data_IF_919546509545
#
_entry.id   IF_919546509545
#
_cell.length_a   1.000
_cell.length_b   1.000
_cell.length_c   1.000
_cell.angle_alpha   90.00
_cell.angle_beta   90.00
_cell.angle_gamma   90.00
#
_symmetry.space_group_name_H-M   'P 1'
#
loop_
_entity.id
_entity.type
_entity.pdbx_description
1 polymer ?
#
# COMPACT_ATOMS: atom_id res chain seq x y z
N UNK A 1 85.05 -11.30 36.14
CA UNK A 1 84.10 -11.94 37.37
C UNK A 1 83.94 -11.02 38.22
N UNK A 2 83.00 -10.16 37.61
CA UNK A 2 81.96 -9.31 38.30
C UNK A 2 80.97 -8.84 37.60
N UNK A 3 79.21 -9.12 37.63
CA UNK A 3 78.60 -9.33 38.34
C UNK A 3 77.07 -9.55 37.72
N UNK A 4 76.77 -10.75 37.28
CA UNK A 4 75.59 -10.86 36.60
C UNK A 4 73.54 -10.91 37.44
N UNK A 5 74.28 -9.90 38.22
CA UNK A 5 72.79 -9.88 38.96
C UNK A 5 71.79 -8.68 38.46
N UNK A 6 72.31 -7.98 37.97
CA UNK A 6 71.60 -6.84 37.54
C UNK A 6 70.48 -6.87 36.51
N UNK A 7 70.65 -7.54 35.19
CA UNK A 7 70.30 -8.28 34.48
C UNK A 7 69.07 -8.99 34.98
N UNK A 8 69.40 -10.40 35.76
CA UNK A 8 68.09 -10.72 36.40
C UNK A 8 67.03 -10.37 37.27
N UNK A 9 67.26 -8.89 37.41
CA UNK A 9 66.32 -8.34 38.46
C UNK A 9 65.38 -7.35 37.42
N UNK A 10 65.91 -7.02 36.50
CA UNK A 10 65.84 -6.43 35.19
C UNK A 10 63.94 -6.92 34.66
N UNK A 11 64.46 -8.49 34.27
CA UNK A 11 63.83 -9.37 33.54
C UNK A 11 62.21 -9.56 34.58
N UNK A 12 63.06 -10.08 35.98
CA UNK A 12 62.08 -10.25 36.56
C UNK A 12 60.80 -9.10 36.99
N UNK A 13 61.03 -7.96 36.93
CA UNK A 13 60.06 -7.04 36.93
C UNK A 13 59.14 -7.05 35.56
N UNK A 14 59.91 -6.96 34.71
CA UNK A 14 59.67 -7.33 33.39
C UNK A 14 58.16 -8.67 33.35
N UNK A 15 58.73 -9.42 33.69
CA UNK A 15 57.39 -10.51 33.91
C UNK A 15 56.72 -10.31 34.68
N UNK A 16 56.93 -9.90 35.76
CA UNK A 16 55.74 -9.72 36.83
C UNK A 16 54.93 -8.40 36.32
N UNK A 17 55.18 -7.24 35.50
CA UNK A 17 54.73 -6.31 34.93
C UNK A 17 53.35 -6.66 34.08
N UNK A 18 53.72 -7.88 33.03
CA UNK A 18 52.75 -8.63 31.86
C UNK A 18 51.94 -9.21 32.73
N UNK A 19 51.62 -9.97 33.69
CA UNK A 19 50.83 -10.67 34.33
C UNK A 19 49.28 -9.72 34.87
N UNK A 20 49.15 -8.99 33.97
CA UNK A 20 47.73 -8.43 33.74
C UNK A 20 46.85 -9.15 33.31
N UNK A 21 46.15 -10.34 33.45
CA UNK A 21 45.52 -11.13 32.57
C UNK A 21 44.38 -10.29 32.19
N UNK A 22 44.05 -10.43 31.32
CA UNK A 22 42.85 -9.39 30.60
C UNK A 22 41.56 -9.20 31.75
N UNK A 23 41.37 -8.28 31.95
CA UNK A 23 39.86 -8.37 33.21
C UNK A 23 39.32 -9.02 32.20
N UNK A 24 38.72 -10.36 32.91
CA UNK A 24 38.00 -10.93 32.64
C UNK A 24 36.63 -10.55 32.33
N UNK A 25 36.04 -10.39 31.33
CA UNK A 25 35.09 -9.52 31.17
C UNK A 25 34.60 -8.63 31.90
N UNK A 26 34.81 -6.93 31.27
CA UNK A 26 34.01 -6.16 31.60
C UNK A 26 32.44 -6.51 31.58
N UNK A 27 31.82 -7.13 32.64
CA UNK A 27 30.33 -7.59 32.30
C UNK A 27 29.67 -6.87 32.16
N UNK A 28 29.39 -5.22 33.34
CA UNK A 28 28.83 -3.86 33.23
C UNK A 28 28.64 -3.73 31.91
N UNK A 29 29.99 -3.53 30.98
CA UNK A 29 29.74 -3.11 29.85
C UNK A 29 28.72 -3.98 29.20
N UNK A 30 28.75 -5.16 28.80
CA UNK A 30 28.22 -6.09 28.06
C UNK A 30 26.72 -6.17 28.05
N UNK A 31 26.53 -6.10 29.70
CA UNK A 31 25.22 -5.71 30.18
C UNK A 31 24.52 -4.47 29.95
N UNK A 32 25.75 -3.20 30.00
CA UNK A 32 24.96 -2.18 29.30
C UNK A 32 24.93 -2.01 27.93
N UNK A 33 25.56 -2.97 27.14
CA UNK A 33 25.72 -3.27 25.28
C UNK A 33 24.14 -4.18 24.96
N UNK A 34 24.04 -4.91 25.85
CA UNK A 34 22.47 -5.48 25.53
C UNK A 34 21.35 -4.53 26.24
N UNK A 35 21.34 -3.86 27.24
CA UNK A 35 20.04 -3.15 27.44
C UNK A 35 20.19 -2.28 26.57
N UNK A 36 21.33 -1.58 25.94
CA UNK A 36 21.34 -0.57 25.03
C UNK A 36 20.53 -1.11 23.33
N UNK A 37 20.73 -2.50 23.11
CA UNK A 37 20.88 -3.14 21.96
C UNK A 37 19.40 -3.64 22.50
N UNK A 38 18.97 -3.88 23.34
CA UNK A 38 17.28 -4.67 23.73
C UNK A 38 16.26 -3.10 23.52
N UNK A 39 16.37 -1.91 24.50
CA UNK A 39 16.29 -0.79 23.89
C UNK A 39 15.82 0.08 22.52
N UNK A 40 16.82 -0.35 22.40
CA UNK A 40 16.85 0.23 20.32
C UNK A 40 16.18 -0.89 20.11
N UNK A 41 15.80 -2.64 19.92
CA UNK A 41 15.06 -2.95 19.05
C UNK A 41 13.78 -2.69 20.04
N UNK A 42 13.10 -2.19 21.22
CA UNK A 42 11.90 -2.35 21.52
C UNK A 42 11.83 -0.27 20.88
N UNK A 43 12.48 0.36 20.75
CA UNK A 43 12.23 1.77 20.22
C UNK A 43 11.93 1.97 18.67
N UNK A 44 12.99 0.55 17.67
CA UNK A 44 12.41 0.80 16.57
C UNK A 44 10.89 0.14 16.36
N UNK A 45 10.59 -1.38 17.48
CA UNK A 45 9.22 -2.48 17.28
C UNK A 45 8.21 -0.73 17.53
N UNK A 46 8.73 0.32 18.57
CA UNK A 46 7.87 0.97 18.54
C UNK A 46 7.45 2.34 17.85
N UNK A 47 8.19 2.62 17.02
CA UNK A 47 8.22 3.71 15.79
C UNK A 47 7.27 2.69 14.58
N UNK A 48 7.39 1.24 14.53
CA UNK A 48 6.93 0.49 13.09
C UNK A 48 5.53 0.72 13.80
N UNK A 49 5.65 0.29 15.32
CA UNK A 49 3.55 0.56 15.49
C UNK A 49 3.42 1.76 15.06
N UNK A 50 3.83 3.13 15.18
CA UNK A 50 3.70 4.12 15.60
C UNK A 50 3.54 4.25 13.89
N UNK A 51 4.08 4.46 13.26
CA UNK A 51 3.89 4.01 11.38
C UNK A 51 3.06 3.34 11.42
N UNK A 52 2.45 2.21 11.80
CA UNK A 52 1.15 1.71 11.27
C UNK A 52 -0.06 2.48 11.58
N UNK A 53 -0.33 3.00 12.95
CA UNK A 53 -1.17 3.81 13.44
C UNK A 53 -1.37 4.97 12.06
N UNK A 54 -0.53 5.70 12.30
CA UNK A 54 -0.02 6.87 11.02
C UNK A 54 -1.22 6.33 9.55
N UNK A 55 -0.37 5.07 9.38
CA UNK A 55 -1.55 4.89 7.95
C UNK A 55 -2.77 4.43 7.96
N UNK A 56 -3.11 4.15 9.84
CA UNK A 56 -4.30 3.62 9.35
C UNK A 56 -5.38 4.99 9.33
N UNK A 57 -4.44 6.10 10.19
CA UNK A 57 -5.46 7.51 10.36
C UNK A 57 -5.68 8.12 8.95
N UNK A 58 -5.21 7.63 8.19
CA UNK A 58 -4.64 8.01 6.77
C UNK A 58 -6.02 7.98 6.22
N UNK A 59 -6.59 6.74 6.27
CA UNK A 59 -7.72 6.23 5.83
C UNK A 59 -9.20 6.58 6.22
N UNK A 60 -9.04 7.08 7.24
CA UNK A 60 -9.95 7.41 8.46
C UNK A 60 -10.86 8.48 7.50
N UNK A 61 -10.76 9.14 6.68
CA UNK A 61 -11.97 10.18 6.72
C UNK A 61 -12.03 10.19 5.19
N UNK A 62 -12.30 9.29 4.59
CA UNK A 62 -13.22 8.81 3.31
C UNK A 62 -14.30 8.78 3.63
N UNK A 63 -14.95 9.72 2.69
CA UNK A 63 -16.99 10.13 2.91
C UNK A 63 -17.04 8.64 2.66
N UNK A 64 -18.63 9.00 2.56
CA UNK A 64 -19.18 7.55 2.51
C UNK A 64 -19.57 7.43 0.93
N UNK A 65 -19.89 6.50 0.47
CA UNK A 65 -19.62 6.28 -1.17
C UNK A 65 -20.75 6.48 -1.40
N UNK A 66 -21.50 6.93 -2.71
CA UNK A 66 -22.65 7.64 -3.51
C UNK A 66 -23.18 6.18 -3.59
N UNK A 67 -24.20 6.46 -3.11
CA UNK A 67 -25.14 5.47 -3.76
C UNK A 67 -25.68 5.54 -5.35
N UNK A 68 -26.03 4.29 -5.98
CA UNK A 68 -26.79 4.45 -7.43
C UNK A 68 -27.45 5.00 -7.65
N UNK A 69 -27.53 6.20 -8.65
CA UNK A 69 -29.40 6.47 -8.81
C UNK A 69 -30.78 5.50 -9.20
N UNK A 70 -31.57 5.60 -8.78
CA UNK A 70 -32.69 4.42 -8.58
C UNK A 70 -33.09 4.41 -10.34
N UNK A 71 -32.89 5.74 -10.58
CA UNK A 71 -33.19 5.24 -12.42
C UNK A 71 -31.69 5.92 -13.35
N UNK A 72 -30.90 4.37 -13.06
CA UNK A 72 -29.57 5.07 -13.57
C UNK A 72 -29.24 4.92 -15.22
N UNK A 73 -30.89 4.54 -15.82
CA UNK A 73 -31.06 4.59 -17.70
C UNK A 73 -30.52 3.67 -18.17
N UNK A 74 -30.54 3.58 -19.21
CA UNK A 74 -29.90 2.35 -19.77
C UNK A 74 -28.59 1.81 -19.62
N UNK A 75 -28.57 0.36 -19.71
CA UNK A 75 -26.38 0.09 -19.75
C UNK A 75 -26.24 0.44 -20.98
N UNK A 76 -24.94 0.62 -21.08
CA UNK A 76 -23.64 1.40 -22.02
C UNK A 76 -23.30 0.07 -22.33
N UNK A 77 -22.33 -0.98 -21.55
CA UNK A 77 -21.83 -1.83 -21.29
C UNK A 77 -22.30 -2.94 -19.89
N UNK A 78 -21.98 -3.92 -19.67
CA UNK A 78 -22.07 -4.66 -18.55
C UNK A 78 -20.88 -5.77 -18.79
N UNK A 79 -20.42 -5.66 -17.46
CA UNK A 79 -19.11 -7.34 -17.50
C UNK A 79 -19.53 -8.12 -16.20
N UNK A 80 -19.11 -9.10 -15.97
CA UNK A 80 -18.94 -9.67 -14.81
C UNK A 80 -17.31 -10.28 -14.34
N UNK A 81 -17.21 -10.23 -13.22
CA UNK A 81 -15.35 -10.36 -13.12
C UNK A 81 -15.57 -10.57 -11.43
N UNK A 82 -14.26 -10.34 -11.08
CA UNK A 82 -13.06 -9.93 -9.86
C UNK A 82 -12.89 -8.48 -9.70
N UNK A 83 -13.41 -7.75 -8.66
CA UNK A 83 -12.55 -6.85 -7.97
C UNK A 83 -11.41 -7.48 -6.86
N UNK A 84 -10.20 -6.69 -7.44
CA UNK A 84 -8.96 -6.86 -6.66
C UNK A 84 -8.68 -6.01 -5.49
N UNK A 85 -9.68 -4.82 -5.01
CA UNK A 85 -9.13 -3.95 -4.12
C UNK A 85 -9.15 -2.41 -5.08
N UNK A 86 -9.31 -1.44 -3.98
CA UNK A 86 -8.60 -0.08 -4.47
C UNK A 86 -7.51 0.76 -3.81
N UNK A 87 -6.91 1.02 -4.16
CA UNK A 87 -5.78 1.58 -3.84
C UNK A 87 -5.52 3.38 -4.31
N UNK A 88 -4.64 4.00 -3.46
CA UNK A 88 -4.90 5.51 -3.84
C UNK A 88 -3.60 5.40 -5.26
N UNK A 89 -4.39 6.24 -6.16
CA UNK A 89 -4.06 6.71 -7.81
C UNK A 89 -2.45 6.62 -7.87
N UNK A 90 -1.72 5.64 -8.39
CA UNK A 90 -0.60 5.48 -8.94
C UNK A 90 0.01 4.75 -7.73
N UNK A 91 -0.35 4.44 -6.66
CA UNK A 91 0.29 3.77 -5.86
C UNK A 91 0.09 2.49 -5.36
N UNK A 92 -0.37 1.38 -6.31
CA UNK A 92 -0.54 0.44 -6.43
C UNK A 92 -0.80 -0.67 -4.86
N UNK A 93 0.54 -0.32 -4.17
CA UNK A 93 0.40 -1.40 -3.31
C UNK A 93 0.05 -0.56 -1.64
N UNK A 94 -0.83 0.56 -2.19
CA UNK A 94 -1.57 1.41 -1.11
C UNK A 94 -2.41 1.20 -0.72
N UNK A 95 -3.04 -0.20 -0.21
CA UNK A 95 -4.65 -0.69 -0.45
C UNK A 95 -5.39 0.40 0.43
N UNK A 96 -6.46 0.90 -0.22
CA UNK A 96 -7.60 1.58 0.75
C UNK A 96 -8.63 0.33 1.13
N UNK A 97 -8.67 0.57 2.52
CA UNK A 97 -8.94 -0.62 3.40
C UNK A 97 -10.64 -0.16 4.11
N UNK A 98 -10.63 1.18 4.07
CA UNK A 98 -12.25 2.17 4.42
C UNK A 98 -13.30 1.28 3.51
N UNK A 99 -14.16 1.69 3.89
CA UNK A 99 -15.73 2.01 3.32
C UNK A 99 -15.83 0.52 2.22
N UNK A 100 -15.35 -0.96 3.04
CA UNK A 100 -15.31 -1.67 2.23
C UNK A 100 -14.62 -1.74 0.56
N UNK A 101 -13.56 -0.94 0.50
CA UNK A 101 -12.80 -0.94 -1.10
C UNK A 101 -11.61 -2.14 -0.86
N UNK A 102 -11.12 -2.58 0.03
CA UNK A 102 -10.34 -3.05 0.75
C UNK A 102 -10.50 -4.84 0.27
N UNK A 103 -11.79 -5.03 0.52
CA UNK A 103 -11.76 -6.47 0.19
C UNK A 103 -12.53 -6.96 -0.90
N UNK A 104 -11.95 -7.97 -1.50
CA UNK A 104 -11.66 -8.33 -2.58
C UNK A 104 -13.28 -9.72 -2.98
N UNK A 105 -13.76 -9.35 -3.78
CA UNK A 105 -14.94 -10.30 -4.09
C UNK A 105 -15.49 -10.50 -5.83
N UNK A 106 -16.05 -11.23 -6.11
CA UNK A 106 -17.13 -10.34 -7.60
C UNK A 106 -17.30 -9.31 -7.97
N UNK A 107 -17.70 -8.72 -8.76
CA UNK A 107 -18.42 -7.87 -9.64
C UNK A 107 -18.42 -8.08 -10.70
N UNK A 108 -19.80 -6.91 -10.77
CA UNK A 108 -21.06 -7.06 -11.31
C UNK A 108 -20.55 -5.81 -11.95
N UNK A 109 -20.12 -5.14 -12.86
CA UNK A 109 -20.06 -3.73 -13.55
C UNK A 109 -21.30 -3.12 -14.93
N UNK A 110 -21.96 -2.22 -14.43
CA UNK A 110 -22.48 -1.51 -15.06
C UNK A 110 -22.44 -0.12 -15.52
N UNK A 111 -22.07 -0.27 -16.88
CA UNK A 111 -21.81 1.57 -17.32
C UNK A 111 -23.14 2.40 -17.71
N UNK A 112 -23.45 3.36 -17.16
CA UNK A 112 -24.35 4.31 -17.47
C UNK A 112 -24.55 5.76 -17.75
N UNK A 113 -24.79 6.40 -18.68
CA UNK A 113 -24.85 7.85 -18.78
C UNK A 113 -24.23 8.51 -17.01
N UNK A 114 -25.15 8.14 -15.92
CA UNK A 114 -24.63 8.75 -14.60
C UNK A 114 -23.77 8.20 -14.00
N UNK A 115 -22.81 7.18 -14.65
CA UNK A 115 -21.89 6.52 -14.00
C UNK A 115 -21.70 5.10 -14.20
N UNK A 116 -20.55 4.52 -13.19
CA UNK A 116 -20.13 3.12 -12.88
C UNK A 116 -20.91 2.65 -11.68
N UNK A 117 -21.85 1.84 -12.13
CA UNK A 117 -22.59 1.13 -10.95
C UNK A 117 -21.09 -0.42 -10.59
N UNK A 118 -21.00 -0.40 -9.32
CA UNK A 118 -20.61 -1.88 -9.15
C UNK A 118 -21.11 -2.76 -8.14
N UNK A 119 -21.76 -4.01 -8.33
CA UNK A 119 -22.41 -4.62 -7.55
C UNK A 119 -21.11 -5.41 -7.37
N UNK A 120 -21.19 -5.90 -6.39
CA UNK A 120 -19.97 -7.11 -5.27
C UNK A 120 -21.16 -8.02 -4.56
N UNK A 121 -21.54 -8.97 -5.16
CA UNK A 121 -21.51 -10.34 -4.32
C UNK A 121 -20.83 -10.58 -2.85
N UNK A 122 -21.36 -10.56 -1.89
CA UNK A 122 -20.68 -10.54 -0.56
C UNK A 122 -20.04 -10.06 -0.15
N UNK A 123 -19.83 -8.20 -1.02
CA UNK A 123 -19.06 -7.35 -0.20
C UNK A 123 -20.20 -6.14 -0.24
N UNK A 124 -19.85 -5.02 0.37
CA UNK A 124 -20.77 -3.77 -0.19
C UNK A 124 -20.53 -3.15 -1.93
N UNK A 125 -21.71 -2.66 -1.96
CA UNK A 125 -21.68 -2.39 -3.15
C UNK A 125 -21.17 -0.96 -3.26
N UNK A 126 -20.79 -0.16 -4.69
CA UNK A 126 -20.76 1.20 -4.67
C UNK A 126 -20.82 1.55 -6.26
N UNK A 127 -21.13 3.02 -6.15
CA UNK A 127 -21.44 3.82 -7.55
C UNK A 127 -20.10 4.68 -7.40
N UNK A 128 -19.82 4.71 -8.87
CA UNK A 128 -19.02 6.03 -9.21
C UNK A 128 -19.41 6.85 -10.10
N UNK A 129 -20.07 7.89 -9.79
CA UNK A 129 -20.49 8.88 -10.59
C UNK A 129 -19.48 9.56 -11.86
N UNK A 130 -20.41 9.82 -12.98
CA UNK A 130 -19.48 9.89 -14.44
C UNK A 130 -18.70 11.03 -14.05
N UNK A 131 -19.14 12.42 -13.21
CA UNK A 131 -18.50 13.60 -13.07
C UNK A 131 -17.45 13.36 -12.22
N UNK A 132 -17.33 12.08 -11.43
CA UNK A 132 -15.76 11.74 -10.73
C UNK A 132 -14.99 10.72 -11.13
N UNK A 133 -15.40 10.01 -12.14
CA UNK A 133 -14.39 9.53 -13.00
C UNK A 133 -12.92 10.46 -13.85
N UNK A 134 -11.88 9.85 -13.03
CA UNK A 134 -10.62 10.75 -14.12
C UNK A 134 -9.76 9.72 -15.27
N UNK A 135 -10.28 8.54 -15.01
CA UNK A 135 -9.28 7.87 -16.36
C UNK A 135 -9.71 6.72 -16.14
N UNK A 136 -9.56 5.56 -17.32
CA UNK A 136 -9.16 4.22 -17.42
C UNK A 136 -8.00 3.28 -18.36
N UNK A 137 -7.83 2.34 -17.86
CA UNK A 137 -6.49 2.01 -18.34
C UNK A 137 -6.40 0.33 -18.00
N UNK A 138 -5.56 -0.19 -18.92
CA UNK A 138 -5.04 -1.48 -18.34
C UNK A 138 -3.81 -1.07 -17.85
N UNK A 139 -3.75 -2.12 -16.42
CA UNK A 139 -2.95 -2.52 -15.56
C UNK A 139 -2.27 -3.81 -15.36
N UNK A 140 -1.18 -3.83 -15.36
CA UNK A 140 -0.25 -5.34 -14.82
C UNK A 140 -0.40 -5.20 -13.06
N UNK A 141 -0.78 -4.41 -12.02
CA UNK A 141 -0.54 -4.41 -11.11
C UNK A 141 -1.99 -3.96 -9.97
N UNK A 142 -2.35 -4.02 -9.32
CA UNK A 142 -3.51 -3.09 -8.25
C UNK A 142 -3.59 -4.23 -6.60
N UNK A 143 -3.44 -3.38 -5.73
CA UNK A 143 -3.73 -3.84 -3.96
C UNK A 143 -3.05 -5.47 -3.93
N UNK A 144 -1.32 -4.74 -4.19
CA UNK A 144 -0.75 -5.99 -4.17
C UNK A 144 -0.61 -7.12 -4.80
N UNK A 145 -1.26 -7.09 -5.81
CA UNK A 145 -1.69 -8.54 -6.71
C UNK A 145 -1.00 -7.89 -8.16
N UNK A 146 -0.03 -8.72 -8.98
CA UNK A 146 0.41 -8.32 -10.38
C UNK A 146 0.32 -9.72 -10.68
N UNK A 147 -0.50 -9.50 -12.21
CA UNK A 147 -1.15 -10.23 -13.15
C UNK A 147 -0.71 -10.03 -14.73
N UNK A 148 -0.32 -10.86 -15.45
CA UNK A 148 -0.11 -10.50 -17.22
C UNK A 148 -0.20 -9.05 -17.81
N UNK A 149 0.29 -8.56 -18.29
CA UNK A 149 0.23 -7.65 -18.79
C UNK A 149 -1.49 -7.47 -19.79
N UNK A 150 -2.14 -6.41 -19.38
CA UNK A 150 -3.65 -6.05 -19.94
C UNK A 150 -4.35 -7.08 -19.04
N UNK A 151 -4.31 -7.36 -18.62
CA UNK A 151 -4.91 -8.62 -17.50
C UNK A 151 -5.62 -7.41 -16.97
N UNK A 152 -5.82 -6.50 -16.08
CA UNK A 152 -6.60 -5.92 -15.06
C UNK A 152 -7.04 -4.51 -16.21
N UNK A 153 -8.52 -4.21 -15.79
CA UNK A 153 -9.27 -3.10 -15.64
C UNK A 153 -8.60 -2.08 -14.81
N UNK A 154 -8.29 -1.13 -14.78
CA UNK A 154 -7.77 0.44 -13.59
C UNK A 154 -9.17 1.42 -14.00
N UNK A 155 -9.92 1.20 -13.21
CA UNK A 155 -10.58 3.24 -13.10
C UNK A 155 -10.02 3.76 -11.88
N UNK A 156 -10.04 4.77 -12.44
CA UNK A 156 -9.10 5.59 -12.05
C UNK A 156 -9.95 6.86 -11.21
N UNK A 157 -10.78 7.42 -10.45
CA UNK A 157 -12.13 8.35 -10.27
C UNK A 157 -11.53 9.14 -8.54
N UNK A 158 -12.27 9.97 -8.21
CA UNK A 158 -11.81 11.27 -6.95
C UNK A 158 -12.89 10.50 -6.07
N UNK A 159 -12.48 10.65 -4.93
CA UNK A 159 -13.69 10.28 -3.78
C UNK A 159 -13.42 11.49 -2.66
N UNK A 160 -14.28 12.30 -2.59
CA UNK A 160 -13.57 13.09 -1.40
C UNK A 160 -12.38 13.78 -2.14
N UNK A 161 -11.15 14.28 -1.59
CA UNK A 161 -10.50 14.89 -1.82
C UNK A 161 -9.03 14.09 -2.14
N UNK A 162 -9.32 12.57 -2.59
CA UNK A 162 -8.48 11.95 -3.23
C UNK A 162 -8.84 10.98 -4.48
N UNK A 163 -7.95 10.71 -5.15
CA UNK A 163 -7.92 9.90 -6.31
C UNK A 163 -7.59 8.67 -6.10
N UNK A 164 -8.52 7.27 -6.60
CA UNK A 164 -8.77 6.36 -5.89
C UNK A 164 -8.63 5.50 -7.44
N UNK A 165 -7.64 4.07 -7.74
CA UNK A 165 -7.92 3.49 -8.83
C UNK A 165 -8.57 2.22 -8.05
N UNK A 166 -9.26 1.62 -8.79
CA UNK A 166 -10.28 0.55 -8.64
C UNK A 166 -9.74 -0.74 -9.80
N UNK A 167 -9.19 -1.82 -9.18
CA UNK A 167 -9.00 -2.97 -10.25
C UNK A 167 -9.67 -4.32 -10.12
N UNK A 168 -10.42 -4.06 -11.49
CA UNK A 168 -11.16 -5.39 -12.19
C UNK A 168 -10.65 -6.17 -13.17
N UNK A 169 -11.13 -7.36 -12.67
CA UNK A 169 -11.31 -8.44 -13.87
C UNK A 169 -11.64 -9.78 -14.67
N UNK A 170 -12.65 -8.71 -15.82
CA UNK A 170 -13.37 -9.44 -16.20
C UNK A 170 -13.17 -10.81 -16.60
N UNK A 171 -14.12 -11.96 -16.47
CA UNK A 171 -14.22 -13.63 -16.60
C UNK A 171 -13.81 -13.62 -18.44
N UNK A 172 -13.85 -12.27 -19.19
CA UNK A 172 -13.40 -12.44 -20.81
C UNK A 172 -12.61 -11.47 -20.39
N UNK A 173 -11.15 -11.77 -20.97
CA UNK A 173 -10.32 -10.94 -21.02
C UNK A 173 -10.39 -9.78 -22.34
N UNK A 174 -11.16 -9.95 -22.95
CA UNK A 174 -11.06 -8.89 -24.65
C UNK A 174 -12.17 -7.88 -24.18
N UNK A 175 -13.13 -8.27 -23.29
CA UNK A 175 -13.62 -6.73 -22.71
C UNK A 175 -13.04 -5.78 -21.85
N UNK A 176 -11.88 -5.96 -21.49
CA UNK A 176 -11.12 -4.73 -21.02
C UNK A 176 -10.73 -3.67 -21.69
N UNK A 177 -10.83 -3.80 -22.77
CA UNK A 177 -10.19 -2.48 -23.75
C UNK A 177 -11.20 -1.80 -24.62
N UNK A 178 -12.51 -2.64 -24.57
CA UNK A 178 -13.77 -1.77 -24.84
C UNK A 178 -14.33 -0.96 -23.67
N UNK A 179 -14.00 -1.61 -22.49
CA UNK A 179 -14.39 -0.53 -21.18
C UNK A 179 -13.28 0.29 -20.67
N UNK A 180 -12.33 0.68 -21.54
CA UNK A 180 -11.17 1.40 -21.22
C UNK A 180 -11.71 2.74 -22.21
N UNK A 181 -11.84 2.36 -23.28
CA UNK A 181 -12.29 3.17 -24.85
C UNK A 181 -14.06 3.73 -24.26
N UNK A 182 -15.02 3.42 -23.44
CA UNK A 182 -15.68 3.62 -23.38
C UNK A 182 -16.08 4.74 -22.10
N UNK A 183 -15.48 3.95 -21.29
CA UNK A 183 -15.05 5.34 -19.69
C UNK A 183 -14.10 5.89 -20.02
N UNK A 184 -13.20 6.27 -21.07
CA UNK A 184 -12.54 7.48 -21.43
C UNK A 184 -13.17 8.56 -22.12
N UNK A 185 -14.08 7.73 -23.37
CA UNK A 185 -15.53 8.65 -23.84
C UNK A 185 -16.04 9.36 -23.43
N UNK A 186 -16.59 8.77 -22.10
CA UNK A 186 -17.57 9.19 -21.15
C UNK A 186 -17.10 10.68 -21.10
N UNK A 187 -15.67 10.75 -20.02
CA UNK A 187 -14.93 11.52 -19.35
C UNK A 187 -14.81 12.37 -20.33
N UNK A 188 -14.23 12.60 -21.21
CA UNK A 188 -14.22 13.12 -22.33
C UNK A 188 -15.59 14.00 -22.73
N UNK A 189 -16.36 13.37 -22.78
CA UNK A 189 -18.04 14.42 -23.04
C UNK A 189 -18.27 14.98 -21.83
N UNK A 190 -18.35 14.65 -21.00
CA UNK A 190 -18.53 15.33 -19.70
C UNK A 190 -17.41 16.46 -19.31
N UNK A 191 -16.46 16.42 -19.55
CA UNK A 191 -15.26 17.45 -19.74
C UNK A 191 -15.70 18.60 -20.75
N UNK A 192 -15.74 18.56 -21.60
CA UNK A 192 -16.50 18.99 -22.96
C UNK A 192 -17.91 19.85 -22.25
N UNK A 193 -18.74 18.88 -22.12
CA UNK A 193 -20.10 19.62 -21.63
C UNK A 193 -19.89 20.39 -20.23
N UNK A 194 -19.08 20.03 -19.42
CA UNK A 194 -18.81 21.09 -17.90
C UNK A 194 -18.19 22.25 -18.64
N UNK A 195 -17.25 22.35 -19.56
CA UNK A 195 -17.06 23.48 -20.31
C UNK A 195 -17.55 24.49 -20.85
N UNK A 196 -18.95 24.35 -21.44
CA UNK A 196 -19.96 24.79 -21.98
C UNK A 196 -20.71 25.31 -21.37
N UNK A 197 -20.82 25.01 -20.03
CA UNK A 197 -21.78 25.93 -18.75
C UNK A 197 -21.25 26.49 -18.12
#
# INVERSE_FOLDING_TARGET
MTPAPLLAAGIATDIAAEGKSAAVTDWAARVGWLVGLLMFIALVYWLMREGWKWRATLQGDLPELPDAPEEPGPATLTMTGRYHGSTTAGQWLDRIVARGLGTRSRAELTLTDEGLDVVRPGADDFFVPAARLRGARLDKGIAGKVLTEGGLLVVTWEHGDRLIDSGFRSDRAAEHTEWVEALNSMIEKNTTEGAER
#
